data_IF_530291622320
#
_entry.id   IF_530291622320
#
_cell.length_a   1.000
_cell.length_b   1.000
_cell.length_c   1.000
_cell.angle_alpha   90.00
_cell.angle_beta   90.00
_cell.angle_gamma   90.00
#
_symmetry.space_group_name_H-M   'P 1'
#
loop_
_entity.id
_entity.type
_entity.pdbx_description
1 polymer ?
#
# COMPACT_ATOMS: atom_id res chain seq x y z
N UNK A 1 47.94 30.54 11.08
CA UNK A 1 46.90 31.16 11.61
C UNK A 1 45.76 30.92 11.23
N UNK A 2 44.72 29.75 12.22
CA UNK A 2 43.47 29.52 12.28
C UNK A 2 42.71 30.28 12.07
N UNK A 3 42.08 30.91 10.95
CA UNK A 3 40.63 31.36 10.81
C UNK A 3 39.66 30.96 10.86
N UNK A 4 38.91 31.65 12.57
CA UNK A 4 37.88 31.26 13.01
C UNK A 4 37.19 32.26 12.45
N UNK A 5 35.91 32.12 11.41
CA UNK A 5 35.06 32.91 11.47
C UNK A 5 34.24 32.65 12.03
N UNK A 6 33.28 33.12 12.90
CA UNK A 6 32.00 33.21 13.67
C UNK A 6 30.60 33.04 12.72
N UNK A 7 30.09 32.07 12.39
CA UNK A 7 28.69 31.98 12.12
C UNK A 7 28.06 32.61 12.48
N UNK A 8 27.68 33.66 11.94
CA UNK A 8 26.38 34.67 11.97
C UNK A 8 24.89 33.91 12.11
N UNK A 9 23.94 34.31 13.32
CA UNK A 9 23.15 33.44 13.36
C UNK A 9 21.92 33.58 12.41
N UNK A 10 21.70 32.74 11.14
CA UNK A 10 20.95 33.39 10.22
C UNK A 10 19.38 33.78 11.24
N UNK A 11 18.68 35.12 11.05
CA UNK A 11 17.58 35.37 11.33
C UNK A 11 15.98 34.13 10.52
N UNK A 12 15.43 33.54 11.79
CA UNK A 12 14.76 32.48 10.95
C UNK A 12 13.13 33.57 10.77
N UNK A 13 13.56 34.27 10.11
CA UNK A 13 11.86 35.27 9.78
C UNK A 13 11.43 35.08 8.39
N UNK A 14 12.22 34.03 7.91
CA UNK A 14 11.86 33.29 6.43
C UNK A 14 11.37 31.91 6.31
N UNK A 15 10.82 31.32 7.45
CA UNK A 15 10.13 30.09 7.22
C UNK A 15 9.08 29.82 7.49
N UNK A 16 7.96 30.17 6.24
CA UNK A 16 6.69 30.15 6.09
C UNK A 16 6.66 28.77 5.38
N UNK A 17 6.93 27.88 4.96
CA UNK A 17 6.72 26.61 4.89
C UNK A 17 6.44 25.44 5.94
N UNK A 18 5.26 25.02 6.45
CA UNK A 18 4.97 24.05 7.57
C UNK A 18 6.34 23.07 8.00
N UNK A 19 7.07 22.67 7.32
CA UNK A 19 8.66 22.04 7.26
C UNK A 19 9.48 22.56 8.42
N UNK A 20 9.81 24.18 8.04
CA UNK A 20 10.14 25.05 8.96
C UNK A 20 9.73 25.79 10.54
N UNK A 21 8.53 25.26 10.75
CA UNK A 21 7.90 25.84 11.57
C UNK A 21 7.82 24.61 13.00
N UNK A 22 8.07 23.29 12.40
CA UNK A 22 8.49 22.01 13.30
C UNK A 22 9.80 21.58 13.39
N UNK A 23 10.85 21.86 14.61
CA UNK A 23 11.99 21.71 14.20
C UNK A 23 12.78 21.01 15.42
N UNK A 24 13.23 19.85 15.51
CA UNK A 24 14.19 20.10 16.67
C UNK A 24 14.83 20.32 17.23
N UNK A 25 15.11 19.67 18.61
CA UNK A 25 16.38 20.63 19.70
C UNK A 25 17.26 20.90 19.20
N UNK A 26 18.13 19.82 18.19
CA UNK A 26 19.57 19.26 17.74
C UNK A 26 19.76 20.80 16.12
N UNK A 27 18.48 20.83 15.75
CA UNK A 27 18.01 21.83 14.39
C UNK A 27 18.60 23.28 15.05
N UNK A 28 17.37 23.24 15.96
CA UNK A 28 17.60 24.64 16.89
C UNK A 28 18.96 25.04 17.21
N UNK A 29 19.59 24.26 17.58
CA UNK A 29 20.93 24.35 18.07
C UNK A 29 22.23 24.59 16.95
N UNK A 30 22.17 23.85 15.86
CA UNK A 30 22.76 23.57 14.41
C UNK A 30 22.52 25.55 13.84
N UNK A 31 21.67 26.04 14.44
CA UNK A 31 20.65 27.21 13.97
C UNK A 31 21.48 28.12 14.97
N UNK A 32 22.29 27.49 15.74
CA UNK A 32 23.11 28.68 16.97
C UNK A 32 22.30 28.89 17.59
N UNK A 33 20.14 28.59 18.25
CA UNK A 33 19.63 28.88 19.22
C UNK A 33 20.24 27.47 20.17
N UNK A 34 21.04 28.61 21.83
CA UNK A 34 20.97 27.91 22.54
C UNK A 34 19.95 27.26 23.77
N UNK A 35 20.01 25.62 24.17
CA UNK A 35 19.09 24.76 24.81
C UNK A 35 18.36 25.82 25.98
N UNK A 36 19.10 26.69 26.77
CA UNK A 36 18.63 27.70 27.57
C UNK A 36 17.56 28.32 27.09
N UNK A 37 17.98 29.45 26.02
CA UNK A 37 17.12 30.14 25.20
C UNK A 37 15.57 29.32 24.27
N UNK A 38 16.07 28.06 23.91
CA UNK A 38 14.90 27.36 23.90
C UNK A 38 13.68 27.17 25.07
N UNK A 39 14.50 26.69 25.94
CA UNK A 39 13.44 26.24 26.95
C UNK A 39 12.73 28.09 27.83
N UNK A 40 13.67 29.05 27.39
CA UNK A 40 12.79 29.94 27.81
C UNK A 40 11.61 30.92 26.56
N UNK A 41 11.50 30.07 25.39
CA UNK A 41 10.69 30.45 24.29
C UNK A 41 9.71 29.43 24.43
N UNK A 42 9.95 28.18 25.10
CA UNK A 42 8.85 26.99 25.30
C UNK A 42 8.20 27.21 26.36
N UNK A 43 8.38 28.40 27.57
CA UNK A 43 7.84 28.52 28.61
C UNK A 43 6.36 28.59 28.45
N UNK A 44 5.02 28.39 29.44
CA UNK A 44 3.47 28.61 29.74
C UNK A 44 3.79 30.19 28.94
N UNK A 45 3.14 30.89 28.02
CA UNK A 45 2.73 31.72 27.40
C UNK A 45 3.51 32.20 26.41
N UNK A 46 5.07 31.61 26.27
CA UNK A 46 6.02 31.89 25.29
C UNK A 46 5.59 32.08 23.75
N UNK A 47 6.59 32.57 22.87
CA UNK A 47 6.03 31.62 21.91
C UNK A 47 6.15 30.92 20.99
N UNK A 48 6.80 29.84 21.81
CA UNK A 48 6.96 28.65 21.01
C UNK A 48 6.46 28.02 22.36
N UNK A 49 6.10 26.71 21.29
CA UNK A 49 5.68 25.47 22.44
C UNK A 49 6.11 24.03 22.13
N UNK A 50 6.44 23.33 22.97
CA UNK A 50 7.29 21.89 23.14
C UNK A 50 6.01 20.79 22.32
N UNK A 51 5.73 20.33 21.48
CA UNK A 51 5.30 19.57 20.96
C UNK A 51 5.25 18.16 21.56
N UNK A 52 6.73 17.85 21.08
CA UNK A 52 6.99 15.94 21.62
C UNK A 52 8.58 16.43 22.16
N UNK A 53 9.04 15.44 23.30
CA UNK A 53 9.99 15.48 23.63
C UNK A 53 11.21 15.78 22.61
N UNK A 54 12.12 16.98 22.34
CA UNK A 54 13.02 17.09 21.68
C UNK A 54 12.45 17.51 20.36
N UNK A 55 11.41 18.00 20.27
CA UNK A 55 10.57 18.42 18.87
C UNK A 55 9.50 19.96 19.20
N UNK A 56 9.93 20.71 19.00
CA UNK A 56 9.79 21.99 18.87
C UNK A 56 8.85 23.15 17.83
N UNK A 57 7.67 23.55 18.30
CA UNK A 57 6.44 24.23 17.30
C UNK A 57 6.68 25.72 17.32
N UNK A 58 7.16 26.46 16.72
CA UNK A 58 7.77 27.87 16.44
C UNK A 58 6.48 28.89 16.41
N UNK A 59 5.09 28.59 17.10
CA UNK A 59 4.27 29.37 17.23
C UNK A 59 3.46 29.11 18.12
N UNK A 60 2.63 29.50 19.44
CA UNK A 60 1.64 29.70 20.68
C UNK A 60 0.12 29.41 20.20
N UNK A 61 -0.15 29.14 18.67
CA UNK A 61 -1.28 28.57 18.59
C UNK A 61 -1.74 26.75 18.28
N UNK A 62 -2.74 26.03 17.90
CA UNK A 62 -3.05 25.08 18.45
C UNK A 62 -2.10 24.43 17.16
N UNK A 63 -1.16 23.38 17.43
CA UNK A 63 -0.63 22.52 16.17
C UNK A 63 -1.96 22.09 15.09
N UNK A 64 -1.34 21.96 13.89
CA UNK A 64 -2.12 22.18 12.35
C UNK A 64 -2.46 20.03 12.31
N UNK A 65 -2.61 19.61 11.77
CA UNK A 65 -2.92 18.19 11.23
C UNK A 65 -1.40 18.19 10.82
N UNK A 66 -1.09 18.90 9.80
CA UNK A 66 0.29 18.65 9.14
C UNK A 66 1.31 18.78 10.43
N UNK A 67 1.27 20.09 10.98
CA UNK A 67 2.39 20.39 11.81
C UNK A 67 2.89 19.02 13.04
N UNK A 68 1.32 18.42 13.47
CA UNK A 68 1.47 17.15 14.41
C UNK A 68 1.96 15.74 13.44
N UNK A 69 1.48 16.00 12.26
CA UNK A 69 2.42 14.92 11.43
C UNK A 69 3.54 14.97 11.38
N UNK A 70 4.23 16.27 11.07
CA UNK A 70 5.89 16.45 10.82
C UNK A 70 6.15 15.93 12.34
N UNK A 71 5.54 16.32 13.25
CA UNK A 71 6.38 16.80 14.41
C UNK A 71 6.10 14.79 15.01
N UNK A 72 5.65 14.41 14.76
CA UNK A 72 5.34 12.53 14.89
C UNK A 72 6.62 12.03 13.97
N UNK A 73 6.77 12.19 12.55
CA UNK A 73 7.94 11.79 12.15
C UNK A 73 9.33 12.70 12.22
N UNK A 74 9.34 13.85 12.83
CA UNK A 74 10.88 13.78 13.39
C UNK A 74 11.57 13.65 14.47
N UNK A 75 10.13 13.27 15.73
CA UNK A 75 10.29 12.85 16.72
C UNK A 75 10.70 11.18 16.74
N UNK A 76 10.20 10.48 15.54
CA UNK A 76 10.23 9.04 15.69
C UNK A 76 11.81 9.28 14.59
N UNK A 77 12.24 9.92 13.79
CA UNK A 77 13.10 9.45 12.84
C UNK A 77 14.36 9.44 13.64
N UNK A 78 15.44 9.11 12.73
CA UNK A 78 16.78 9.12 13.30
C UNK A 78 17.40 9.96 12.71
N UNK A 79 18.28 10.93 14.21
CA UNK A 79 18.80 11.65 13.82
C UNK A 79 19.73 11.03 12.65
N UNK A 80 20.48 11.64 11.44
CA UNK A 80 21.09 11.67 10.26
C UNK A 80 22.25 11.39 11.00
N UNK A 81 23.36 10.17 11.25
CA UNK A 81 24.73 10.12 11.57
C UNK A 81 25.43 11.00 10.88
N UNK A 82 26.50 11.65 11.48
CA UNK A 82 27.41 12.43 10.61
C UNK A 82 28.50 11.50 10.15
N UNK A 83 27.89 11.72 8.63
CA UNK A 83 28.55 10.82 7.82
C UNK A 83 28.56 12.00 6.58
N UNK A 84 29.62 11.51 5.72
CA UNK A 84 29.68 12.45 4.29
C UNK A 84 28.23 12.13 3.99
N UNK A 85 27.24 13.15 2.95
CA UNK A 85 26.26 13.21 2.74
C UNK A 85 26.48 12.67 1.24
N UNK A 86 25.41 11.61 1.41
CA UNK A 86 25.45 10.79 -0.25
C UNK A 86 25.47 11.68 -1.12
N UNK A 87 25.63 11.97 -2.26
CA UNK A 87 25.49 12.67 -3.38
C UNK A 87 24.11 12.39 -4.15
N UNK A 88 23.75 13.19 -4.15
CA UNK A 88 21.65 13.06 -4.36
C UNK A 88 22.11 12.34 -6.32
N UNK A 89 21.49 11.36 -6.35
CA UNK A 89 21.52 10.65 -7.74
C UNK A 89 20.06 11.00 -8.67
N UNK A 90 20.13 10.79 -9.75
CA UNK A 90 18.95 11.16 -10.78
C UNK A 90 17.68 10.26 -10.23
N UNK A 91 17.52 9.61 -9.24
CA UNK A 91 16.39 8.68 -8.83
C UNK A 91 16.17 9.51 -7.50
N UNK A 92 16.88 10.01 -6.46
CA UNK A 92 16.62 10.50 -5.37
C UNK A 92 17.68 12.00 -5.40
N UNK A 93 16.93 13.16 -5.91
CA UNK A 93 17.19 14.28 -6.14
C UNK A 93 17.75 15.18 -4.61
N UNK A 94 16.72 14.48 -3.46
CA UNK A 94 17.12 14.95 -2.40
C UNK A 94 17.30 14.25 -1.24
N UNK A 95 18.34 13.93 -0.04
CA UNK A 95 18.27 13.22 0.89
C UNK A 95 16.73 13.16 1.66
N UNK A 96 16.03 11.84 2.04
CA UNK A 96 14.64 12.12 2.55
C UNK A 96 14.78 12.18 4.10
N UNK A 97 13.60 13.81 4.38
CA UNK A 97 13.95 14.09 5.51
C UNK A 97 13.95 13.69 6.90
N UNK A 98 12.75 12.24 6.37
CA UNK A 98 12.78 11.13 7.37
C UNK A 98 13.34 9.74 6.79
N UNK A 99 14.19 9.68 7.82
CA UNK A 99 15.38 8.76 7.82
C UNK A 99 14.42 6.64 8.42
N UNK A 100 13.83 5.82 7.93
CA UNK A 100 13.41 4.82 8.30
C UNK A 100 12.02 4.55 9.18
N UNK A 101 11.50 5.75 8.96
CA UNK A 101 10.17 6.10 9.40
C UNK A 101 9.08 6.53 8.93
N UNK A 102 7.69 5.87 8.94
CA UNK A 102 6.56 6.22 8.04
C UNK A 102 5.08 6.45 8.76
N UNK A 103 4.56 7.52 8.33
CA UNK A 103 2.95 7.58 9.15
C UNK A 103 2.36 5.98 8.65
N UNK A 104 1.37 5.59 9.33
CA UNK A 104 0.21 4.36 9.36
C UNK A 104 -0.59 3.92 10.26
N UNK A 105 -1.49 3.08 10.00
CA UNK A 105 -2.71 3.03 10.33
C UNK A 105 -3.65 4.24 9.93
N UNK A 106 -4.80 5.02 10.39
CA UNK A 106 -6.36 5.52 10.32
C UNK A 106 -5.27 6.98 9.62
N UNK A 107 -4.31 7.89 10.22
CA UNK A 107 -3.05 8.80 9.72
C UNK A 107 -3.04 8.41 8.19
N UNK A 108 -2.56 7.55 8.10
CA UNK A 108 -1.90 7.19 6.89
C UNK A 108 -3.10 6.75 5.91
N UNK A 109 -4.41 6.13 5.98
CA UNK A 109 -5.79 6.11 5.42
C UNK A 109 -6.37 7.30 4.63
N UNK A 110 -6.17 8.47 5.72
CA UNK A 110 -6.76 9.89 5.69
C UNK A 110 -5.94 10.35 4.78
N UNK A 111 -4.23 10.32 4.88
CA UNK A 111 -3.54 10.87 3.53
C UNK A 111 -3.92 10.48 2.09
N UNK A 112 -4.47 8.93 1.96
CA UNK A 112 -4.17 8.15 0.87
C UNK A 112 -5.85 8.99 0.34
N UNK A 113 -6.60 9.39 1.28
CA UNK A 113 -8.07 9.88 0.66
C UNK A 113 -9.27 9.56 1.20
N UNK A 114 -9.33 8.20 2.05
CA UNK A 114 -10.00 7.27 2.30
C UNK A 114 -11.33 8.52 2.99
N UNK A 115 -12.33 8.14 2.95
CA UNK A 115 -13.72 8.60 3.21
C UNK A 115 -14.12 8.44 4.34
N UNK A 116 -13.71 6.74 4.66
CA UNK A 116 -14.45 6.14 5.88
C UNK A 116 -13.41 6.94 6.78
N UNK A 117 -12.76 7.59 6.69
CA UNK A 117 -11.41 7.90 7.74
C UNK A 117 -12.16 9.01 8.64
N UNK A 118 -11.93 9.01 9.66
CA UNK A 118 -12.35 10.15 10.94
C UNK A 118 -11.19 11.14 10.00
N UNK A 119 -11.43 12.59 10.58
CA UNK A 119 -10.23 14.03 10.05
C UNK A 119 -9.22 13.62 10.93
N UNK A 120 -8.05 13.86 10.51
CA UNK A 120 -6.63 13.70 11.54
C UNK A 120 -6.99 14.55 12.31
N UNK A 121 -7.28 15.70 12.58
CA UNK A 121 -6.93 16.71 14.17
C UNK A 121 -8.26 15.82 15.07
N UNK A 122 -9.31 14.88 14.48
CA UNK A 122 -10.16 13.84 15.42
C UNK A 122 -9.35 12.57 15.65
N UNK A 123 -8.14 12.32 15.27
CA UNK A 123 -6.99 11.18 15.41
C UNK A 123 -6.81 11.85 16.96
N UNK A 124 -7.17 10.50 18.07
CA UNK A 124 -6.18 10.69 19.41
C UNK A 124 -4.61 10.29 19.14
N UNK A 125 -4.08 10.14 18.07
CA UNK A 125 -3.02 9.83 17.56
C UNK A 125 -2.45 9.41 16.72
N UNK A 126 -0.60 9.71 16.45
CA UNK A 126 -0.78 9.08 15.16
C UNK A 126 0.30 8.36 14.67
N UNK A 127 0.11 7.08 13.94
CA UNK A 127 0.79 5.88 14.28
C UNK A 127 1.63 5.91 13.21
N UNK A 128 3.17 6.12 13.62
CA UNK A 128 4.77 5.88 13.15
C UNK A 128 5.32 4.24 13.40
N UNK A 129 5.19 4.06 11.97
CA UNK A 129 6.10 3.07 11.79
C UNK A 129 7.72 2.98 12.00
N UNK A 130 7.99 1.89 12.22
CA UNK A 130 9.31 1.81 12.60
C UNK A 130 10.23 0.98 12.54
N UNK A 131 11.43 0.45 12.41
CA UNK A 131 12.06 -0.63 12.42
C UNK A 131 11.99 -1.06 13.82
N UNK A 132 12.54 -2.99 14.10
CA UNK A 132 12.00 -3.23 14.74
C UNK A 132 13.26 -3.11 16.37
N UNK A 133 13.96 -2.80 15.73
CA UNK A 133 15.30 -2.52 16.74
C UNK A 133 15.27 -0.96 17.08
N UNK A 134 14.65 -0.29 16.88
CA UNK A 134 14.31 1.13 17.49
C UNK A 134 13.39 0.97 18.98
N UNK A 135 14.39 1.41 20.09
CA UNK A 135 13.96 1.03 21.90
C UNK A 135 12.88 2.74 21.90
N UNK A 136 12.24 3.34 21.16
CA UNK A 136 11.70 4.46 21.46
C UNK A 136 10.27 3.85 21.87
N UNK A 137 9.78 5.34 22.47
CA UNK A 137 8.27 4.50 23.33
C UNK A 137 7.32 5.53 22.97
N UNK A 138 6.22 5.18 23.07
CA UNK A 138 5.02 6.33 22.72
C UNK A 138 4.88 7.34 23.56
N UNK A 139 4.67 8.52 22.99
CA UNK A 139 4.62 9.69 23.89
C UNK A 139 3.52 10.85 23.43
N UNK A 140 2.68 10.85 24.54
CA UNK A 140 1.61 12.10 24.21
C UNK A 140 1.09 11.25 22.64
N UNK A 141 0.66 12.01 21.42
CA UNK A 141 0.26 11.80 20.84
C UNK A 141 0.33 11.06 19.56
N UNK A 142 1.64 10.48 20.21
CA UNK A 142 2.46 9.46 18.59
C UNK A 142 2.45 8.09 19.75
N UNK A 143 1.83 6.86 18.65
CA UNK A 143 1.96 5.58 18.92
C UNK A 143 2.86 5.11 17.89
N UNK A 144 4.24 4.56 18.49
CA UNK A 144 4.99 3.83 17.42
C UNK A 144 5.17 2.40 16.97
N UNK A 145 4.54 1.91 16.30
CA UNK A 145 4.11 0.68 15.45
C UNK A 145 5.66 -0.23 15.34
N UNK A 146 6.20 -1.20 15.64
CA UNK A 146 7.62 -1.75 15.07
C UNK A 146 6.98 -3.03 14.65
N UNK A 147 8.07 -2.95 13.12
CA UNK A 147 7.78 -3.72 12.48
C UNK A 147 9.12 -4.54 12.30
N UNK A 148 9.85 -6.09 11.79
CA UNK A 148 10.83 -6.48 11.44
C UNK A 148 11.40 -5.93 9.88
N UNK A 149 10.38 -6.09 9.46
CA UNK A 149 10.20 -5.28 7.35
C UNK A 149 9.88 -4.17 7.50
N UNK A 150 10.42 -3.34 7.10
CA UNK A 150 9.53 -1.95 6.83
C UNK A 150 9.56 -1.82 5.53
N UNK A 151 8.40 -1.55 4.87
CA UNK A 151 7.77 -1.52 3.86
C UNK A 151 8.11 -0.36 3.05
N UNK A 152 8.51 -0.07 1.85
CA UNK A 152 8.74 0.81 0.79
C UNK A 152 7.92 2.01 1.13
N UNK A 153 8.34 2.93 1.63
CA UNK A 153 7.26 4.17 1.86
C UNK A 153 6.60 5.23 0.86
N UNK A 154 5.42 5.14 0.47
CA UNK A 154 5.07 6.23 -0.38
C UNK A 154 4.76 7.33 -0.62
N UNK A 155 5.07 8.94 -1.14
CA UNK A 155 5.23 9.68 -0.58
C UNK A 155 4.19 10.18 -0.76
N UNK A 156 3.01 10.65 0.25
CA UNK A 156 1.75 11.50 0.29
C UNK A 156 1.75 12.73 0.75
N UNK A 157 1.78 14.28 -0.68
CA UNK A 157 1.59 15.73 0.27
C UNK A 157 3.30 15.84 1.30
N UNK A 158 4.17 15.04 0.50
CA UNK A 158 5.71 15.02 0.83
C UNK A 158 5.81 14.41 2.16
N UNK A 159 4.56 13.66 2.60
CA UNK A 159 4.99 13.01 3.66
C UNK A 159 5.65 11.18 3.59
N UNK A 160 6.72 10.75 4.00
CA UNK A 160 6.54 9.16 4.07
C UNK A 160 5.45 8.51 4.91
N UNK A 161 4.95 7.62 4.06
CA UNK A 161 3.60 7.06 4.26
C UNK A 161 3.24 5.73 4.07
N UNK A 162 2.71 4.66 4.67
CA UNK A 162 2.70 3.16 4.76
C UNK A 162 1.58 2.71 3.11
N UNK A 163 2.45 1.81 2.71
CA UNK A 163 1.32 1.40 1.39
C UNK A 163 0.12 1.30 1.92
N UNK A 164 -1.25 1.42 1.16
CA UNK A 164 -2.21 1.06 1.97
C UNK A 164 -2.62 -0.52 2.66
N UNK A 165 -2.43 -0.95 2.11
CA UNK A 165 -2.57 -2.70 2.65
C UNK A 165 -1.73 -2.90 3.69
N UNK A 166 -0.68 -1.72 4.31
CA UNK A 166 0.00 -1.82 5.26
C UNK A 166 -0.89 -0.93 6.73
N UNK A 167 -1.47 0.10 5.87
CA UNK A 167 -1.90 1.23 6.84
C UNK A 167 -3.21 0.73 7.24
N UNK A 168 -4.06 -0.57 6.52
CA UNK A 168 -5.04 -0.98 6.68
C UNK A 168 -4.74 -2.16 7.89
N UNK A 169 -3.58 -2.83 7.89
CA UNK A 169 -3.41 -3.55 8.75
C UNK A 169 -3.15 -3.02 10.08
N UNK A 170 -2.51 -1.65 10.23
CA UNK A 170 -1.98 -1.19 11.84
C UNK A 170 -3.52 -0.63 11.78
N UNK A 171 -4.25 -0.31 10.91
CA UNK A 171 -5.76 0.56 11.45
C UNK A 171 -6.59 -0.66 12.12
N UNK A 172 -6.79 -1.96 11.46
CA UNK A 172 -7.73 -2.79 11.92
C UNK A 172 -7.14 -3.26 13.07
N UNK A 173 -5.95 -3.45 13.45
CA UNK A 173 -5.10 -3.97 14.75
C UNK A 173 -6.04 -3.40 16.02
N UNK A 174 -6.26 -2.03 15.73
CA UNK A 174 -7.59 -0.99 16.73
C UNK A 174 -8.31 -0.99 16.78
N UNK A 175 -9.32 -1.33 15.29
CA UNK A 175 -10.57 -1.21 15.45
C UNK A 175 -11.08 -2.31 15.94
N UNK A 176 -12.16 -2.37 16.70
CA UNK A 176 -13.53 -3.43 17.20
C UNK A 176 -14.40 -3.35 16.65
N UNK A 177 -15.26 -2.08 15.75
CA UNK A 177 -15.99 -1.90 14.91
C UNK A 177 -15.74 -3.17 13.70
N UNK A 178 -16.86 -4.24 13.51
CA UNK A 178 -17.13 -4.58 12.41
C UNK A 178 -17.19 -3.92 11.28
N UNK A 179 -18.29 -3.09 11.52
CA UNK A 179 -18.91 -2.10 10.25
C UNK A 179 -17.97 -1.69 9.66
N UNK A 180 -16.93 -0.62 10.91
CA UNK A 180 -16.03 -0.01 9.99
C UNK A 180 -14.72 -0.56 9.48
N UNK A 181 -14.26 -1.76 10.09
CA UNK A 181 -13.33 -2.80 9.31
C UNK A 181 -13.93 -3.08 7.94
N UNK A 182 -15.02 -3.50 7.87
CA UNK A 182 -15.82 -4.16 6.01
C UNK A 182 -15.88 -2.70 5.45
N UNK A 183 -16.37 -1.19 6.22
CA UNK A 183 -16.66 -0.33 5.52
C UNK A 183 -15.04 0.22 4.90
N UNK A 184 -13.78 0.43 5.76
CA UNK A 184 -12.42 0.33 4.96
C UNK A 184 -11.93 -0.56 4.16
N UNK A 185 -12.01 -1.84 3.94
CA UNK A 185 -11.93 -2.98 3.73
C UNK A 185 -11.68 -2.60 1.77
N UNK A 186 -12.86 -2.37 2.02
CA UNK A 186 -14.09 -2.35 0.60
C UNK A 186 -14.15 -1.21 -0.01
N UNK A 187 -14.10 -0.03 0.94
CA UNK A 187 -13.32 1.27 0.35
C UNK A 187 -12.08 0.89 -0.65
N UNK A 188 -11.00 0.44 0.08
CA UNK A 188 -9.62 0.14 -0.36
C UNK A 188 -9.09 -0.32 -1.61
N UNK A 189 -10.46 -1.80 -1.86
CA UNK A 189 -10.52 -2.28 -3.25
C UNK A 189 -11.36 -1.55 -4.11
N UNK A 190 -12.44 -0.64 -3.78
CA UNK A 190 -13.70 -0.41 -4.39
C UNK A 190 -13.01 0.99 -5.35
N UNK A 191 -11.73 1.51 -4.30
CA UNK A 191 -11.38 3.18 -4.32
C UNK A 191 -10.42 2.71 -5.66
N UNK A 192 -9.55 1.12 -5.43
CA UNK A 192 -8.55 0.80 -6.67
C UNK A 192 -7.00 1.20 -5.86
N UNK A 193 -7.41 1.66 -4.53
CA UNK A 193 -5.72 1.51 -3.86
C UNK A 193 -5.56 0.36 -3.54
N UNK A 194 -5.90 -0.80 -3.29
CA UNK A 194 -4.95 -1.71 -3.11
C UNK A 194 -5.97 -3.17 -3.93
N UNK A 195 -4.91 -4.03 -4.19
CA UNK A 195 -5.38 -5.67 -4.62
C UNK A 195 -6.19 -6.27 -3.48
N UNK A 196 -6.97 -6.70 -3.04
CA UNK A 196 -7.67 -7.53 -2.03
C UNK A 196 -6.53 -8.91 -1.44
N UNK A 197 -5.69 -9.23 -2.21
CA UNK A 197 -4.41 -10.20 -2.27
C UNK A 197 -3.73 -9.27 -1.12
N UNK A 198 -3.10 -7.97 -1.57
CA UNK A 198 -2.42 -7.44 -0.59
C UNK A 198 -2.66 -7.16 0.72
N UNK A 199 -3.72 -6.89 0.87
CA UNK A 199 -4.61 -6.57 2.11
C UNK A 199 -4.40 -7.62 3.27
N UNK A 200 -5.12 -8.77 2.50
CA UNK A 200 -5.21 -10.62 3.36
C UNK A 200 -3.62 -10.79 3.50
N UNK A 201 -2.62 -10.67 2.86
CA UNK A 201 -1.06 -10.83 3.39
C UNK A 201 -0.67 -9.90 4.51
N UNK A 202 -1.14 -9.06 4.59
CA UNK A 202 -0.55 -7.84 5.67
C UNK A 202 -1.52 -8.64 6.92
N UNK A 203 -2.55 -8.73 6.78
CA UNK A 203 -3.75 -8.84 7.94
C UNK A 203 -3.44 -10.01 8.66
N UNK A 204 -2.74 -11.16 7.24
CA UNK A 204 -1.86 -12.43 7.93
C UNK A 204 -0.78 -11.89 9.06
N UNK A 205 0.08 -11.03 8.10
CA UNK A 205 1.24 -10.94 8.39
C UNK A 205 0.87 -10.78 9.93
N UNK A 206 0.38 -9.15 10.37
CA UNK A 206 -0.34 -8.62 11.48
C UNK A 206 -1.14 -10.05 12.76
N UNK A 207 -1.30 -10.95 12.17
CA UNK A 207 -2.06 -11.97 13.24
C UNK A 207 -3.60 -11.63 13.28
N UNK A 208 -4.22 -10.73 12.02
CA UNK A 208 -5.40 -10.42 12.37
C UNK A 208 -6.70 -11.26 12.10
N UNK A 209 -6.42 -12.31 11.15
CA UNK A 209 -7.31 -13.31 10.65
C UNK A 209 -7.81 -14.43 11.91
N UNK A 210 -7.64 -14.36 12.81
CA UNK A 210 -7.86 -15.31 14.29
C UNK A 210 -8.74 -14.22 14.63
N UNK A 211 -9.35 -13.09 14.27
CA UNK A 211 -10.64 -12.18 14.42
C UNK A 211 -11.64 -12.69 13.36
N UNK A 212 -13.25 -13.21 14.21
CA UNK A 212 -14.18 -13.36 13.35
C UNK A 212 -14.36 -12.47 12.93
N UNK A 213 -14.40 -11.08 13.19
CA UNK A 213 -15.52 -10.07 12.12
C UNK A 213 -14.08 -9.72 10.88
N UNK A 214 -13.02 -10.00 11.38
CA UNK A 214 -11.81 -9.53 10.12
C UNK A 214 -11.78 -10.60 9.28
N UNK A 215 -11.93 -11.94 9.36
CA UNK A 215 -12.62 -12.68 8.77
C UNK A 215 -13.61 -13.00 7.60
N UNK A 216 -14.81 -12.67 8.15
CA UNK A 216 -15.91 -11.95 7.29
C UNK A 216 -15.40 -11.36 6.78
N UNK A 217 -15.08 -10.39 6.49
CA UNK A 217 -14.88 -8.69 6.12
C UNK A 217 -14.15 -9.19 5.45
N UNK A 218 -12.72 -9.95 5.21
CA UNK A 218 -11.61 -10.63 4.60
C UNK A 218 -12.50 -11.37 3.09
N UNK A 219 -13.71 -12.17 3.47
CA UNK A 219 -14.16 -13.31 2.97
C UNK A 219 -15.33 -12.11 1.92
N UNK A 220 -15.89 -10.99 2.63
CA UNK A 220 -16.09 -10.08 1.63
C UNK A 220 -15.64 -9.25 1.13
N UNK A 221 -14.36 -9.32 1.01
CA UNK A 221 -13.83 -8.63 0.12
C UNK A 221 -13.23 -8.97 -0.44
N UNK A 222 -12.78 -10.45 -0.63
CA UNK A 222 -12.58 -11.02 -1.60
C UNK A 222 -13.49 -11.55 -2.50
N UNK A 223 -14.55 -11.95 -2.28
CA UNK A 223 -15.75 -12.33 -3.23
C UNK A 223 -16.04 -10.89 -4.18
N UNK A 224 -15.32 -9.52 -3.44
CA UNK A 224 -15.72 -7.85 -4.43
C UNK A 224 -14.91 -7.94 -4.78
N UNK A 225 -13.82 -8.20 -4.69
CA UNK A 225 -12.53 -7.98 -5.75
C UNK A 225 -12.88 -8.60 -6.33
N UNK A 226 -12.90 -10.21 -6.69
CA UNK A 226 -13.52 -10.89 -8.26
C UNK A 226 -14.72 -10.51 -8.58
N UNK A 227 -15.72 -10.04 -7.95
CA UNK A 227 -16.50 -9.57 -9.14
C UNK A 227 -15.83 -7.97 -9.87
N UNK A 228 -15.48 -7.44 -9.08
CA UNK A 228 -14.95 -6.27 -10.15
C UNK A 228 -13.80 -6.30 -10.68
N UNK A 229 -13.09 -7.53 -10.53
CA UNK A 229 -12.32 -8.22 -11.82
C UNK A 229 -13.29 -9.08 -13.29
N UNK A 230 -14.08 -9.37 -12.70
CA UNK A 230 -14.78 -10.43 -13.30
C UNK A 230 -15.99 -8.84 -14.27
N UNK A 231 -16.31 -7.76 -13.70
CA UNK A 231 -16.83 -6.62 -14.69
C UNK A 231 -15.93 -6.05 -15.32
N UNK A 232 -14.58 -6.09 -15.10
CA UNK A 232 -13.13 -5.28 -15.71
C UNK A 232 -13.14 -6.53 -17.14
N UNK A 233 -13.17 -7.61 -17.08
CA UNK A 233 -13.06 -8.64 -17.95
C UNK A 233 -13.76 -8.57 -18.81
N UNK A 234 -15.30 -8.73 -18.44
CA UNK A 234 -16.54 -8.31 -19.17
C UNK A 234 -16.19 -7.17 -20.05
N UNK A 235 -15.39 -6.19 -19.81
CA UNK A 235 -15.73 -5.08 -20.17
C UNK A 235 -14.67 -4.41 -21.19
N UNK A 236 -13.51 -5.27 -20.55
CA UNK A 236 -12.29 -5.82 -21.98
C UNK A 236 -12.77 -6.62 -23.46
N UNK A 237 -13.58 -7.41 -23.13
CA UNK A 237 -13.87 -8.24 -24.32
C UNK A 237 -14.92 -7.47 -24.77
N UNK A 238 -15.86 -6.81 -24.58
CA UNK A 238 -16.63 -6.07 -25.30
C UNK A 238 -15.77 -4.37 -26.22
N UNK A 239 -15.27 -3.64 -25.40
CA UNK A 239 -14.78 -2.35 -25.51
C UNK A 239 -13.64 -2.80 -26.98
N UNK A 240 -13.08 -3.75 -26.82
CA UNK A 240 -11.83 -4.04 -27.52
C UNK A 240 -12.39 -4.96 -28.96
N UNK A 241 -13.72 -5.14 -28.93
CA UNK A 241 -13.85 -6.30 -30.19
C UNK A 241 -13.85 -7.70 -29.92
N UNK A 242 -13.00 -8.29 -28.73
CA UNK A 242 -12.88 -9.80 -28.47
C UNK A 242 -13.99 -10.43 -29.28
N UNK A 243 -14.41 -11.57 -29.85
CA UNK A 243 -15.36 -12.37 -29.95
C UNK A 243 -15.84 -13.11 -28.69
N UNK A 244 -17.44 -13.71 -28.31
CA UNK A 244 -17.73 -13.49 -27.17
C UNK A 244 -17.81 -14.80 -26.71
N UNK A 245 -17.13 -15.31 -25.43
CA UNK A 245 -16.61 -15.71 -24.93
C UNK A 245 -17.74 -16.86 -23.60
N UNK A 246 -17.70 -17.96 -23.54
CA UNK A 246 -18.48 -18.48 -22.74
C UNK A 246 -17.77 -18.37 -21.15
N UNK A 247 -18.77 -17.34 -20.69
CA UNK A 247 -18.15 -16.61 -18.99
C UNK A 247 -18.45 -17.98 -18.25
N UNK A 248 -17.44 -17.82 -17.65
CA UNK A 248 -17.62 -18.36 -15.98
C UNK A 248 -17.57 -20.26 -16.10
N UNK A 249 -16.75 -21.19 -16.68
CA UNK A 249 -17.19 -22.69 -17.03
C UNK A 249 -16.14 -23.16 -16.47
N UNK A 250 -16.77 -24.65 -15.82
CA UNK A 250 -16.07 -25.67 -15.82
C UNK A 250 -15.14 -26.65 -16.65
N UNK A 251 -14.13 -26.61 -17.27
CA UNK A 251 -13.47 -27.43 -18.35
C UNK A 251 -13.40 -29.12 -17.85
N UNK A 252 -14.00 -29.88 -18.30
CA UNK A 252 -14.14 -31.36 -18.15
C UNK A 252 -13.78 -32.61 -19.17
N UNK A 253 -12.94 -33.40 -19.64
CA UNK A 253 -12.97 -34.05 -20.09
C UNK A 253 -14.02 -35.39 -19.91
N UNK A 254 -14.83 -35.82 -21.47
CA UNK A 254 -16.26 -36.59 -21.53
C UNK A 254 -15.69 -37.66 -20.73
N UNK A 255 -16.58 -37.79 -19.60
CA UNK A 255 -16.26 -39.23 -18.61
C UNK A 255 -14.96 -39.30 -18.13
N UNK A 256 -14.48 -37.97 -18.11
CA UNK A 256 -13.02 -37.79 -16.93
C UNK A 256 -13.24 -36.75 -16.02
N UNK A 257 -11.85 -36.84 -15.64
CA UNK A 257 -11.64 -35.94 -14.20
C UNK A 257 -11.67 -34.39 -15.20
N UNK A 258 -12.32 -33.53 -13.98
CA UNK A 258 -12.00 -31.84 -14.04
C UNK A 258 -10.56 -31.51 -13.87
N UNK A 259 -10.88 -30.67 -15.25
CA UNK A 259 -9.65 -29.67 -16.02
C UNK A 259 -9.52 -28.54 -14.84
N UNK A 260 -10.38 -28.26 -14.24
CA UNK A 260 -10.52 -26.86 -13.65
C UNK A 260 -11.33 -25.39 -14.37
N UNK A 261 -11.85 -24.52 -13.31
CA UNK A 261 -12.55 -23.42 -13.84
C UNK A 261 -12.04 -22.48 -14.33
N UNK A 262 -12.18 -22.00 -15.66
CA UNK A 262 -11.76 -20.70 -16.06
C UNK A 262 -12.93 -19.15 -16.55
N UNK A 263 -12.46 -18.56 -16.26
CA UNK A 263 -13.44 -17.04 -16.30
C UNK A 263 -14.08 -16.68 -17.80
N UNK A 264 -12.99 -17.14 -18.66
CA UNK A 264 -13.71 -17.00 -19.83
C UNK A 264 -13.48 -17.87 -21.23
N UNK A 265 -14.15 -18.37 -21.44
CA UNK A 265 -13.16 -19.59 -22.56
C UNK A 265 -14.05 -19.26 -24.06
N UNK A 266 -13.11 -19.31 -24.93
CA UNK A 266 -13.56 -19.68 -26.60
C UNK A 266 -13.30 -21.49 -27.06
N UNK A 267 -14.46 -21.95 -27.01
CA UNK A 267 -14.23 -23.31 -28.00
C UNK A 267 -13.58 -23.01 -28.73
N UNK A 268 -14.13 -22.46 -30.02
CA UNK A 268 -14.06 -22.55 -31.29
C UNK A 268 -11.97 -22.62 -31.40
N UNK A 269 -11.58 -21.15 -30.82
CA UNK A 269 -10.18 -21.22 -30.81
C UNK A 269 -9.09 -22.04 -30.45
N UNK A 270 -10.20 -22.81 -28.56
CA UNK A 270 -9.59 -23.58 -27.78
C UNK A 270 -8.14 -22.43 -26.75
N UNK A 271 -8.86 -21.16 -26.47
CA UNK A 271 -8.43 -20.38 -25.63
C UNK A 271 -9.05 -19.88 -24.49
N UNK A 272 -8.71 -20.07 -23.15
CA UNK A 272 -8.81 -19.91 -22.08
C UNK A 272 -8.33 -18.56 -21.52
N UNK A 273 -9.01 -17.80 -20.40
CA UNK A 273 -8.57 -16.66 -19.59
C UNK A 273 -8.89 -16.94 -17.89
N UNK A 274 -7.97 -17.04 -17.07
CA UNK A 274 -7.91 -17.17 -15.99
C UNK A 274 -7.49 -15.80 -15.06
N UNK A 275 -8.48 -15.46 -14.41
CA UNK A 275 -8.64 -14.32 -13.33
C UNK A 275 -7.76 -14.53 -12.25
N UNK A 276 -5.90 -14.24 -11.88
CA UNK A 276 -5.44 -14.76 -10.77
C UNK A 276 -5.71 -13.64 -9.61
N UNK A 277 -6.85 -13.92 -8.83
CA UNK A 277 -7.11 -12.95 -7.92
C UNK A 277 -6.27 -13.64 -6.54
N UNK A 278 -5.31 -14.12 -6.59
CA UNK A 278 -4.93 -14.23 -5.63
C UNK A 278 -3.85 -13.84 -4.55
N UNK A 279 -4.08 -13.74 -3.20
CA UNK A 279 -3.27 -13.31 -2.48
C UNK A 279 -2.32 -13.98 -2.63
N UNK A 280 -0.96 -13.36 -3.10
CA UNK A 280 0.51 -14.40 -2.74
C UNK A 280 0.72 -14.63 -0.97
N UNK A 281 0.44 -16.13 -1.18
CA UNK A 281 0.61 -16.69 0.15
C UNK A 281 2.32 -17.42 -0.36
N UNK A 282 2.89 -17.47 1.07
CA UNK A 282 4.41 -17.48 1.05
C UNK A 282 5.01 -19.33 0.57
N UNK A 283 3.92 -19.97 0.20
CA UNK A 283 4.23 -21.25 -0.29
C UNK A 283 4.02 -21.06 -1.66
N UNK A 284 4.59 -20.10 -2.02
CA UNK A 284 4.92 -19.92 -4.19
C UNK A 284 5.07 -21.47 -4.56
N UNK A 285 5.65 -22.51 -3.84
CA UNK A 285 6.43 -23.11 -4.77
C UNK A 285 5.71 -24.30 -5.21
N UNK A 286 4.66 -24.98 -4.08
CA UNK A 286 3.96 -25.92 -4.19
C UNK A 286 3.12 -25.43 -5.05
N UNK A 287 2.19 -24.24 -4.68
CA UNK A 287 1.22 -23.40 -5.85
C UNK A 287 1.55 -23.10 -7.09
N UNK A 288 2.44 -22.69 -7.58
CA UNK A 288 3.42 -22.36 -8.89
C UNK A 288 3.31 -24.37 -9.25
N UNK A 289 3.67 -25.12 -8.39
CA UNK A 289 3.77 -26.24 -9.59
C UNK A 289 2.44 -26.91 -9.40
N UNK A 290 1.43 -26.50 -9.17
CA UNK A 290 -0.26 -26.99 -9.29
C UNK A 290 -0.30 -26.36 -10.53
N UNK A 291 -0.21 -24.79 -10.56
CA UNK A 291 -0.66 -23.91 -12.34
C UNK A 291 0.09 -24.48 -13.16
N UNK A 292 1.47 -24.52 -12.96
CA UNK A 292 2.24 -25.02 -13.76
C UNK A 292 1.70 -26.30 -14.52
N UNK A 293 1.47 -27.16 -13.72
CA UNK A 293 0.70 -28.59 -13.97
C UNK A 293 -0.69 -28.13 -14.63
N UNK A 294 -1.31 -27.48 -14.11
CA UNK A 294 -2.79 -27.59 -14.55
C UNK A 294 -2.66 -26.44 -16.36
N UNK A 295 -1.89 -25.87 -16.49
CA UNK A 295 -1.56 -25.13 -17.15
C UNK A 295 -0.79 -26.06 -18.56
N UNK A 296 0.29 -26.93 -18.05
CA UNK A 296 0.70 -27.79 -19.16
C UNK A 296 -0.52 -28.69 -19.22
N UNK A 297 -1.25 -29.15 -18.36
CA UNK A 297 -2.65 -30.17 -18.89
C UNK A 297 -3.22 -29.62 -19.48
N UNK A 298 -3.74 -28.21 -19.85
CA UNK A 298 -4.70 -27.65 -20.81
C UNK A 298 -4.38 -27.18 -21.77
N UNK A 299 -2.52 -27.15 -22.13
CA UNK A 299 -2.15 -26.76 -23.19
C UNK A 299 -1.75 -28.23 -23.82
N UNK A 300 -1.70 -29.01 -23.24
CA UNK A 300 -1.51 -31.09 -23.65
C UNK A 300 -2.76 -30.78 -24.23
N UNK A 301 -3.60 -30.49 -23.97
CA UNK A 301 -5.53 -30.70 -25.01
C UNK A 301 -5.25 -29.47 -25.75
N UNK A 302 -4.53 -28.86 -26.14
CA UNK A 302 -4.65 -27.43 -27.26
C UNK A 302 -5.00 -26.30 -26.81
N UNK A 303 -5.65 -26.10 -24.96
CA UNK A 303 -6.70 -25.09 -24.42
C UNK A 303 -5.08 -24.18 -24.83
N UNK A 304 -5.13 -22.91 -25.05
CA UNK A 304 -3.92 -21.75 -24.46
C UNK A 304 -4.58 -21.08 -23.01
N UNK A 305 -4.11 -21.05 -22.25
CA UNK A 305 -4.57 -20.58 -21.53
C UNK A 305 -3.66 -18.77 -20.61
N UNK A 306 -4.28 -17.95 -20.89
CA UNK A 306 -4.23 -16.71 -20.53
C UNK A 306 -4.11 -16.42 -19.31
N UNK A 307 -3.74 -16.03 -18.16
CA UNK A 307 -3.94 -15.73 -17.18
C UNK A 307 -3.32 -13.72 -16.98
N UNK A 308 -5.01 -13.56 -16.76
CA UNK A 308 -4.90 -12.02 -16.06
C UNK A 308 -5.26 -11.74 -14.90
N UNK A 309 -4.08 -11.05 -14.40
CA UNK A 309 -4.13 -10.46 -13.13
C UNK A 309 -5.33 -8.90 -12.85
N UNK A 310 -6.07 -8.91 -12.01
CA UNK A 310 -6.35 -7.82 -11.75
C UNK A 310 -6.15 -6.43 -11.78
N UNK A 311 -4.89 -6.09 -11.29
CA UNK A 311 -3.88 -5.13 -11.66
C UNK A 311 -3.57 -4.74 -13.15
N UNK A 312 -3.39 -5.95 -14.15
CA UNK A 312 -3.25 -5.29 -15.12
C UNK A 312 -4.71 -4.83 -15.95
N UNK A 313 -5.41 -5.70 -15.41
CA UNK A 313 -7.06 -5.35 -15.96
C UNK A 313 -7.08 -3.89 -15.79
N UNK A 314 -7.11 -3.41 -14.55
CA UNK A 314 -7.07 -2.02 -14.14
C UNK A 314 -6.25 -0.63 -15.08
N UNK A 315 -4.82 -1.19 -14.56
CA UNK A 315 -3.35 -0.31 -15.28
C UNK A 315 -3.04 -0.25 -16.63
N UNK A 316 -3.83 -1.72 -17.48
CA UNK A 316 -2.95 -2.20 -19.01
C UNK A 316 -4.19 -2.39 -19.53
N UNK A 317 -5.18 -2.48 -19.39
CA UNK A 317 -6.45 -2.95 -20.12
C UNK A 317 -6.60 -3.31 -21.92
N UNK A 318 -6.13 -2.24 -22.47
CA UNK A 318 -5.44 -2.54 -24.00
C UNK A 318 -4.28 -3.51 -24.43
N UNK A 319 -3.66 -3.75 -23.09
CA UNK A 319 -2.42 -4.58 -23.54
C UNK A 319 -3.14 -5.97 -22.97
N UNK A 320 -3.57 -6.06 -22.33
CA UNK A 320 -4.23 -8.07 -21.97
C UNK A 320 -5.45 -8.11 -23.10
N UNK A 321 -5.72 -7.01 -23.49
CA UNK A 321 -6.60 -7.06 -24.97
C UNK A 321 -5.78 -7.72 -26.15
N UNK A 322 -4.56 -6.99 -26.06
CA UNK A 322 -3.90 -7.20 -27.28
C UNK A 322 -3.32 -8.75 -26.74
N UNK A 323 -3.23 -9.11 -25.59
CA UNK A 323 -2.39 -10.53 -25.36
C UNK A 323 -3.51 -11.61 -26.10
N UNK A 324 -4.66 -11.50 -25.54
CA UNK A 324 -6.18 -12.61 -26.00
C UNK A 324 -6.39 -12.42 -27.32
N UNK A 325 -6.19 -11.21 -28.11
CA UNK A 325 -6.18 -11.38 -29.74
C UNK A 325 -5.56 -12.00 -30.09
N UNK A 326 -3.91 -11.68 -29.86
CA UNK A 326 -2.69 -12.62 -30.25
C UNK A 326 -3.02 -13.97 -30.06
N UNK A 327 -3.63 -14.36 -28.56
CA UNK A 327 -3.91 -16.08 -28.48
C UNK A 327 -4.72 -16.80 -29.51
N UNK A 328 -5.71 -15.84 -29.27
CA UNK A 328 -7.01 -16.03 -30.84
C UNK A 328 -6.79 -16.10 -31.82
N UNK A 329 -5.93 -15.40 -32.15
CA UNK A 329 -5.21 -15.65 -33.82
C UNK A 329 -4.00 -16.75 -33.95
N UNK A 330 -3.81 -16.76 -33.13
CA UNK A 330 -2.39 -17.72 -33.12
C UNK A 330 -3.19 -19.69 -32.76
N UNK A 331 -4.24 -18.97 -32.50
CA UNK A 331 -4.94 -20.45 -32.53
C UNK A 331 -5.48 -21.00 -33.77
N UNK A 332 -5.67 -20.32 -35.14
CA UNK A 332 -6.22 -20.42 -36.47
C UNK A 332 -4.89 -21.29 -37.27
N UNK A 333 -3.70 -21.13 -36.89
CA UNK A 333 -2.71 -21.95 -37.11
C UNK A 333 -2.26 -23.28 -36.92
N UNK A 334 -3.12 -23.67 -35.59
CA UNK A 334 -2.55 -24.80 -34.63
C UNK A 334 -4.27 -26.35 -34.90
N UNK A 335 -3.25 -27.42 -34.56
CA UNK A 335 -4.53 -28.26 -34.92
C UNK A 335 -5.62 -28.25 -33.49
N UNK A 336 -7.16 -28.65 -33.84
CA UNK A 336 -8.16 -28.06 -32.84
C UNK A 336 -7.92 -28.80 -31.72
N UNK A 337 -8.17 -27.77 -30.32
CA UNK A 337 -8.37 -28.68 -29.05
C UNK A 337 -8.99 -29.43 -28.85
N UNK A 338 -8.85 -30.78 -27.98
CA UNK A 338 -9.19 -31.71 -27.69
C UNK A 338 -10.74 -31.44 -27.01
N UNK A 339 -11.72 -32.29 -27.62
CA UNK A 339 -12.78 -32.21 -27.22
C UNK A 339 -13.13 -31.89 -25.37
N UNK A 340 -13.53 -31.05 -25.08
CA UNK A 340 -14.10 -30.79 -23.93
C UNK A 340 -15.52 -30.48 -23.57
N UNK A 341 -15.79 -31.30 -22.68
CA UNK A 341 -17.27 -30.56 -22.22
C UNK A 341 -17.16 -29.48 -20.97
N UNK A 342 -17.83 -28.28 -21.70
CA UNK A 342 -17.78 -27.27 -20.91
C UNK A 342 -19.12 -27.11 -20.24
N UNK A 343 -19.21 -26.81 -18.64
CA UNK A 343 -20.38 -26.58 -17.83
C UNK A 343 -20.61 -25.31 -17.19
N UNK A 344 -21.58 -24.71 -17.10
CA UNK A 344 -21.39 -23.48 -16.12
C UNK A 344 -20.96 -23.67 -14.17
N UNK A 345 -20.17 -23.11 -13.95
CA UNK A 345 -19.97 -22.79 -12.54
C UNK A 345 -20.99 -22.46 -11.62
#
# INVERSE_FOLDING_TARGET
MTHNTPLSPRPLRHLSDVHRRVLTTAQLRSHGVAANEIAEQCRPGGPWQQLLPGVVLLHPGPPTSEERLHGALLFTAREPAPGVPAQPTADSPHRPVYADVMITGLAALTLHGFSATPPLLSLDHVDVLVPRLRRLRSTSYVRVLRTPDLPTPEQVTGLPVAPVPRALADAVADLSDAEAVRRLLTEAVRGGHCEPAAVVRELTRAKLLSRPHVVDAVDSLVAEGRAIAEDRLYRMVHEYGLPDPVWNVDLRLPGGPHLGGVDAYWPEQGVAVELDTRAPRQDEDALWSEYARKREHLERLGITVVYVTPRKLREAMEQQAAVVRTALMAADDRDPAAYVVVLPR
#
